data_IF_957316541120
#
_entry.id   IF_957316541120
#
_cell.length_a   1.000
_cell.length_b   1.000
_cell.length_c   1.000
_cell.angle_alpha   90.00
_cell.angle_beta   90.00
_cell.angle_gamma   90.00
#
_symmetry.space_group_name_H-M   'P 1'
#
loop_
_entity.id
_entity.type
_entity.pdbx_description
1 polymer ?
#
# COMPACT_ATOMS: atom_id res chain seq x y z
N UNK A 1 -9.22 -16.04 -23.41
CA UNK A 1 -10.32 -14.89 -23.11
C UNK A 1 -9.49 -15.03 -21.88
N UNK A 2 -9.47 -14.01 -22.17
CA UNK A 2 -8.20 -13.15 -20.57
C UNK A 2 -9.10 -13.07 -19.52
N UNK A 3 -8.61 -13.12 -18.19
CA UNK A 3 -9.04 -13.70 -16.95
C UNK A 3 -9.81 -12.06 -16.24
N UNK A 4 -9.43 -10.88 -17.27
CA UNK A 4 -9.79 -9.46 -16.74
C UNK A 4 -11.24 -9.50 -17.12
N UNK A 5 -12.14 -10.19 -18.37
CA UNK A 5 -13.23 -11.04 -18.74
C UNK A 5 -14.13 -11.20 -17.17
N UNK A 6 -13.90 -12.24 -16.49
CA UNK A 6 -14.23 -12.27 -15.59
C UNK A 6 -15.03 -11.39 -14.35
N UNK A 7 -14.24 -10.38 -14.55
CA UNK A 7 -15.03 -9.55 -13.42
C UNK A 7 -15.83 -8.52 -13.71
N UNK A 8 -16.12 -8.81 -15.15
CA UNK A 8 -17.10 -7.92 -15.48
C UNK A 8 -18.76 -7.84 -15.87
N UNK A 9 -18.70 -9.53 -15.46
CA UNK A 9 -20.41 -10.15 -15.21
C UNK A 9 -21.57 -9.36 -14.83
N UNK A 10 -22.55 -8.57 -15.49
CA UNK A 10 -23.18 -7.74 -14.87
C UNK A 10 -23.98 -8.19 -13.74
N UNK A 11 -23.86 -9.57 -13.68
CA UNK A 11 -24.78 -10.56 -12.79
C UNK A 11 -24.17 -10.87 -11.70
N UNK A 12 -23.38 -10.04 -11.17
CA UNK A 12 -22.77 -10.08 -9.69
C UNK A 12 -22.22 -8.73 -9.11
N UNK A 13 -23.28 -7.63 -9.68
CA UNK A 13 -23.04 -6.21 -9.08
C UNK A 13 -23.13 -6.46 -7.52
N UNK A 14 -23.49 -7.05 -6.81
CA UNK A 14 -23.10 -7.04 -5.48
C UNK A 14 -21.87 -7.46 -5.04
N UNK A 15 -21.24 -8.69 -5.72
CA UNK A 15 -19.77 -9.04 -5.17
C UNK A 15 -18.58 -8.12 -5.91
N UNK A 16 -19.31 -6.81 -6.10
CA UNK A 16 -18.63 -5.66 -6.49
C UNK A 16 -18.12 -4.30 -5.88
N UNK A 17 -19.02 -4.60 -4.54
CA UNK A 17 -19.76 -3.54 -3.51
C UNK A 17 -18.20 -3.45 -2.76
N UNK A 18 -17.68 -2.52 -2.42
CA UNK A 18 -16.63 -1.59 -1.05
C UNK A 18 -17.21 -1.17 -0.35
N UNK A 19 -16.77 -1.77 0.80
CA UNK A 19 -17.50 -1.31 2.22
C UNK A 19 -16.35 -0.44 2.79
N UNK A 20 -16.84 0.98 2.40
CA UNK A 20 -15.97 2.03 2.70
C UNK A 20 -16.34 2.88 4.22
N UNK A 21 -15.68 2.70 4.97
CA UNK A 21 -15.70 3.22 6.51
C UNK A 21 -15.24 4.89 6.23
N UNK A 22 -14.58 5.50 5.59
CA UNK A 22 -14.13 6.53 5.37
C UNK A 22 -13.30 6.88 4.11
N UNK A 23 -13.89 7.98 3.32
CA UNK A 23 -12.96 8.61 2.18
C UNK A 23 -12.77 10.54 2.27
N UNK A 24 -11.29 10.46 2.21
CA UNK A 24 -10.98 11.93 2.52
C UNK A 24 -9.45 12.28 1.54
N UNK A 25 -9.11 13.27 1.41
CA UNK A 25 -8.15 14.03 1.05
C UNK A 25 -7.21 14.10 1.77
N UNK A 26 -5.96 13.86 2.03
CA UNK A 26 -4.34 13.93 3.12
C UNK A 26 -3.30 13.93 2.29
N UNK A 27 -2.34 14.31 3.65
CA UNK A 27 -1.17 14.02 2.72
C UNK A 27 -0.60 12.79 3.06
N UNK A 28 -0.09 12.14 2.46
CA UNK A 28 0.31 10.46 2.94
C UNK A 28 1.55 10.67 3.64
N UNK A 29 1.18 10.40 4.82
CA UNK A 29 2.08 10.20 6.39
C UNK A 29 3.18 9.33 6.16
N UNK A 30 2.99 8.18 5.28
CA UNK A 30 3.87 7.33 5.11
C UNK A 30 4.35 6.66 3.80
N UNK A 31 5.63 5.75 3.48
CA UNK A 31 5.25 5.03 2.37
C UNK A 31 6.28 6.26 1.43
N UNK A 32 6.93 5.78 0.33
CA UNK A 32 7.74 6.57 -0.47
C UNK A 32 7.24 7.89 -1.20
N UNK A 33 5.85 8.06 -0.77
CA UNK A 33 4.70 8.57 -1.40
C UNK A 33 4.54 10.14 -0.10
N UNK A 34 5.20 9.44 1.07
CA UNK A 34 5.16 10.85 2.41
C UNK A 34 5.14 12.30 1.33
N UNK A 35 4.48 12.98 2.00
CA UNK A 35 4.26 14.17 1.84
C UNK A 35 3.45 15.19 0.50
N UNK A 36 2.59 13.53 -0.14
CA UNK A 36 2.51 13.91 -1.34
C UNK A 36 0.37 13.80 -0.89
N UNK A 37 -0.34 14.74 -1.48
CA UNK A 37 -1.72 15.03 -1.38
C UNK A 37 -2.13 13.54 -2.38
N UNK A 38 -3.24 12.85 -1.21
CA UNK A 38 -3.63 11.64 -2.03
C UNK A 38 -5.25 11.67 -1.48
N UNK A 39 -5.95 11.27 -2.68
CA UNK A 39 -7.20 9.95 -1.94
C UNK A 39 -7.08 9.17 -1.23
N UNK A 40 -7.65 9.29 0.01
CA UNK A 40 -7.56 8.01 0.89
C UNK A 40 -9.30 7.37 1.02
N UNK A 41 -9.06 5.59 0.91
CA UNK A 41 -10.26 5.01 0.60
C UNK A 41 -9.84 4.00 1.93
N UNK A 42 -11.15 4.17 3.04
CA UNK A 42 -10.15 2.93 4.01
C UNK A 42 -11.51 2.21 3.64
N UNK A 43 -11.02 1.02 3.81
CA UNK A 43 -12.23 -0.18 3.86
C UNK A 43 -12.22 -1.07 5.40
N UNK A 44 -13.44 -1.32 5.15
CA UNK A 44 -13.91 -2.23 6.35
C UNK A 44 -13.11 -3.61 6.74
N UNK A 45 -12.90 -3.82 8.13
CA UNK A 45 -12.64 -5.18 8.26
C UNK A 45 -11.14 -5.50 8.15
N UNK A 46 -10.82 -6.13 9.18
CA UNK A 46 -9.25 -6.79 8.81
C UNK A 46 -9.16 -8.08 9.18
N UNK A 47 -8.10 -9.50 8.87
CA UNK A 47 -8.14 -10.12 9.11
C UNK A 47 -7.03 -10.91 10.28
N UNK A 48 -6.23 -9.30 11.01
CA UNK A 48 -5.42 -9.47 11.88
C UNK A 48 -5.80 -8.34 13.18
N UNK A 49 -5.04 -8.73 13.96
CA UNK A 49 -5.70 -7.99 15.42
C UNK A 49 -4.28 -7.55 16.53
N UNK A 50 -3.82 -6.82 15.27
CA UNK A 50 -2.51 -6.26 15.74
C UNK A 50 -2.63 -5.28 17.31
N UNK A 51 -1.92 -5.05 18.43
CA UNK A 51 -1.82 -4.84 19.71
C UNK A 51 -1.86 -3.55 19.66
N UNK A 52 -1.17 -2.58 18.67
CA UNK A 52 -1.36 -1.53 18.68
C UNK A 52 -1.86 -1.09 17.62
N UNK A 53 -2.79 -0.98 16.94
CA UNK A 53 -4.06 -0.75 15.77
C UNK A 53 -4.61 0.48 16.08
N UNK A 54 -3.86 1.19 14.90
CA UNK A 54 -4.46 2.91 15.15
C UNK A 54 -5.64 3.25 14.76
N UNK A 55 -6.28 1.92 13.88
CA UNK A 55 -7.40 1.84 12.71
C UNK A 55 -8.29 1.23 13.47
N UNK A 56 -8.29 0.36 14.59
CA UNK A 56 -8.94 -0.88 15.31
C UNK A 56 -10.43 -0.82 15.19
N UNK A 57 -10.89 0.81 15.44
CA UNK A 57 -12.33 1.10 15.14
C UNK A 57 -12.70 0.73 13.57
N UNK A 58 -11.78 0.50 12.43
CA UNK A 58 -12.24 -0.07 11.48
C UNK A 58 -12.28 -1.77 11.11
N UNK A 59 -11.92 -1.96 11.91
CA UNK A 59 -11.76 -3.67 12.09
C UNK A 59 -12.94 -4.29 12.81
N UNK A 60 -13.31 -3.55 13.71
CA UNK A 60 -14.28 -4.75 14.05
C UNK A 60 -15.99 -5.33 13.12
N UNK A 61 -16.12 -6.18 13.52
CA UNK A 61 -17.84 -6.61 13.06
C UNK A 61 -18.82 -6.12 13.05
N UNK A 62 -19.17 -5.27 11.78
CA UNK A 62 -20.23 -4.51 11.96
C UNK A 62 -19.62 -3.03 12.15
N UNK A 63 -18.57 -2.26 12.04
CA UNK A 63 -18.11 -0.94 11.87
C UNK A 63 -19.32 -0.19 10.65
N UNK A 64 -19.55 0.64 11.58
CA UNK A 64 -20.29 1.33 10.03
C UNK A 64 -19.40 1.83 8.58
N UNK A 65 -20.21 1.70 7.41
CA UNK A 65 -19.85 1.84 6.26
C UNK A 65 -20.81 1.89 5.31
N UNK A 66 -20.28 2.40 4.29
CA UNK A 66 -21.10 2.83 3.11
C UNK A 66 -20.44 1.91 2.20
N UNK A 67 -21.11 0.62 1.78
CA UNK A 67 -21.27 -0.01 0.44
C UNK A 67 -21.02 0.83 -0.88
N UNK A 68 -20.17 1.00 -1.70
CA UNK A 68 -19.75 1.74 -2.59
C UNK A 68 -19.38 0.87 -3.88
N UNK A 69 -19.75 1.86 -5.26
CA UNK A 69 -19.69 1.03 -6.43
C UNK A 69 -17.69 1.56 -6.78
N UNK A 70 -17.18 0.48 -7.45
CA UNK A 70 -15.71 0.77 -7.87
C UNK A 70 -15.79 2.41 -8.76
N UNK A 71 -16.93 2.25 -9.14
CA UNK A 71 -17.27 3.51 -10.24
C UNK A 71 -17.50 5.15 -9.62
N UNK A 72 -18.42 4.77 -8.65
CA UNK A 72 -18.65 5.72 -7.40
C UNK A 72 -17.46 6.64 -7.23
N UNK A 73 -16.29 5.49 -7.03
CA UNK A 73 -15.06 6.23 -5.84
C UNK A 73 -14.03 6.48 -6.95
N UNK A 74 -14.28 6.09 -7.94
CA UNK A 74 -13.41 6.79 -9.58
C UNK A 74 -13.64 8.17 -9.41
N UNK A 75 -15.23 8.31 -9.78
CA UNK A 75 -15.91 9.71 -9.89
C UNK A 75 -15.52 10.85 -8.54
N UNK A 76 -15.52 9.93 -7.31
CA UNK A 76 -15.37 11.11 -6.12
C UNK A 76 -13.96 11.32 -5.92
N UNK A 77 -12.70 10.76 -6.67
CA UNK A 77 -11.20 10.45 -6.84
C UNK A 77 -10.88 11.59 -8.09
N UNK A 78 -11.84 12.01 -8.94
CA UNK A 78 -11.45 12.51 -10.07
C UNK A 78 -12.38 14.02 -9.57
N UNK A 79 -13.29 14.20 -8.87
CA UNK A 79 -13.91 15.28 -7.96
C UNK A 79 -12.59 16.15 -6.90
N UNK A 80 -11.67 14.80 -6.52
CA UNK A 80 -10.85 15.54 -5.53
C UNK A 80 -10.08 16.54 -6.43
N UNK A 81 -9.62 15.94 -7.28
CA UNK A 81 -8.30 16.13 -8.54
C UNK A 81 -6.97 15.88 -8.04
N UNK A 82 -7.24 14.77 -7.31
CA UNK A 82 -5.69 14.32 -6.87
C UNK A 82 -5.33 13.34 -7.69
N UNK A 83 -3.95 13.20 -7.79
CA UNK A 83 -2.98 12.38 -8.91
C UNK A 83 -2.27 10.72 -8.09
N UNK A 84 -2.70 10.65 -6.82
CA UNK A 84 -2.42 10.06 -5.98
C UNK A 84 -3.50 9.37 -4.83
N UNK A 85 -3.90 8.12 -4.94
CA UNK A 85 -4.90 7.27 -4.12
C UNK A 85 -4.31 6.30 -3.28
N UNK A 86 -4.24 6.23 -2.05
CA UNK A 86 -4.03 5.45 -0.91
C UNK A 86 -5.44 4.32 -0.64
N UNK A 87 -5.36 3.15 -1.03
CA UNK A 87 -6.07 1.90 -0.58
C UNK A 87 -5.53 1.43 0.83
N UNK A 88 -6.33 1.57 2.07
CA UNK A 88 -5.87 1.18 3.04
C UNK A 88 -7.73 0.91 3.96
N UNK A 89 -6.98 0.96 5.32
CA UNK A 89 -8.59 0.78 5.95
C UNK A 89 -8.04 -0.50 7.12
N UNK A 90 -9.07 -1.41 7.43
CA UNK A 90 -8.83 -2.59 8.21
C UNK A 90 -7.32 -3.47 7.12
N UNK A 91 -8.01 -4.35 6.24
CA UNK A 91 -7.09 -4.84 5.30
C UNK A 91 -7.75 -4.43 3.96
N UNK A 92 -7.44 -3.72 2.83
CA UNK A 92 -8.29 -3.58 1.67
C UNK A 92 -7.99 -4.72 0.62
N UNK A 93 -7.19 -6.06 0.72
CA UNK A 93 -6.91 -7.17 0.18
C UNK A 93 -7.76 -7.73 0.30
N UNK A 94 -8.64 -7.64 1.25
CA UNK A 94 -9.61 -8.77 1.56
C UNK A 94 -11.07 -8.65 0.36
N UNK A 95 -10.90 -7.65 0.18
CA UNK A 95 -12.17 -6.76 -0.41
C UNK A 95 -12.61 -7.19 -1.60
N UNK A 96 -13.45 -8.26 -1.88
CA UNK A 96 -13.69 -8.91 -3.21
C UNK A 96 -13.84 -7.77 -4.68
N UNK A 97 -14.48 -6.89 -4.42
CA UNK A 97 -14.24 -5.49 -5.36
C UNK A 97 -13.22 -4.85 -5.61
N UNK A 98 -11.94 -5.46 -4.91
CA UNK A 98 -10.84 -4.28 -4.88
C UNK A 98 -9.98 -4.46 -6.40
N UNK A 99 -10.19 -5.41 -7.17
CA UNK A 99 -9.39 -6.03 -8.14
C UNK A 99 -10.27 -4.85 -9.27
N UNK A 100 -12.07 -5.03 -9.44
CA UNK A 100 -12.54 -4.03 -10.27
C UNK A 100 -12.56 -2.51 -10.24
N UNK A 101 -12.02 -2.01 -8.37
CA UNK A 101 -11.94 -0.78 -8.33
C UNK A 101 -10.45 -0.48 -8.86
N UNK A 102 -9.24 -1.40 -8.48
CA UNK A 102 -8.08 -0.99 -9.53
C UNK A 102 -8.36 -1.45 -11.08
N UNK A 103 -8.86 -1.93 -11.60
CA UNK A 103 -9.27 -1.77 -13.08
C UNK A 103 -10.19 -0.17 -13.56
N UNK A 104 -11.32 -0.28 -13.00
CA UNK A 104 -12.20 1.07 -12.96
C UNK A 104 -10.53 2.64 -12.69
N UNK A 105 -10.07 2.49 -11.71
CA UNK A 105 -8.57 3.35 -11.57
C UNK A 105 -7.60 3.58 -13.05
N UNK A 106 -7.66 2.44 -13.38
CA UNK A 106 -6.31 2.27 -14.07
C UNK A 106 -6.64 2.51 -15.51
N UNK A 107 -8.34 2.27 -15.64
CA UNK A 107 -9.20 2.33 -17.15
C UNK A 107 -9.55 4.07 -17.14
N UNK A 108 -10.12 4.72 -15.96
CA UNK A 108 -10.44 6.10 -16.06
C UNK A 108 -9.14 6.76 -16.25
N UNK A 109 -9.86 7.96 -17.24
CA UNK A 109 -8.43 9.13 -18.03
C UNK A 109 -9.46 10.24 -17.16
N UNK A 110 -10.25 10.09 -15.72
CA UNK A 110 -10.76 11.60 -16.01
C UNK A 110 -10.08 11.54 -14.54
N UNK A 111 -9.04 11.26 -13.73
CA UNK A 111 -8.19 11.11 -12.75
C UNK A 111 -6.89 11.40 -13.15
N UNK A 112 -6.30 12.55 -12.41
CA UNK A 112 -4.21 12.24 -12.38
C UNK A 112 -4.26 12.61 -13.77
N UNK A 113 -4.64 13.44 -14.78
CA UNK A 113 -3.69 13.81 -15.69
C UNK A 113 -2.27 14.02 -16.28
N UNK A 114 -1.23 13.47 -16.04
CA UNK A 114 -0.12 13.83 -16.69
C UNK A 114 0.80 12.49 -15.55
N UNK A 115 1.79 12.54 -16.04
CA UNK A 115 3.23 12.18 -15.09
C UNK A 115 3.16 12.21 -13.78
N UNK A 116 2.54 11.00 -12.82
CA UNK A 116 2.56 10.85 -11.53
C UNK A 116 1.36 10.92 -10.78
N UNK A 117 0.80 9.52 -11.69
CA UNK A 117 -0.50 9.04 -11.48
C UNK A 117 -0.17 7.49 -10.09
N UNK A 118 -0.61 7.56 -8.95
CA UNK A 118 -0.47 6.52 -8.59
C UNK A 118 -1.62 5.98 -7.34
N UNK A 119 -1.70 4.60 -7.93
CA UNK A 119 -2.41 4.04 -6.29
C UNK A 119 -1.69 3.05 -5.60
N UNK A 120 -1.73 3.35 -4.36
CA UNK A 120 -0.97 2.78 -3.35
C UNK A 120 -1.87 1.80 -2.76
N UNK A 121 -1.60 0.44 -2.42
CA UNK A 121 -2.14 -0.07 -1.99
C UNK A 121 -1.43 -0.45 -0.60
N UNK A 122 -2.18 -0.10 0.55
CA UNK A 122 -0.96 -0.29 1.84
C UNK A 122 -2.03 -1.51 2.47
N UNK A 123 -0.85 -2.92 2.70
CA UNK A 123 -1.39 -3.99 3.18
C UNK A 123 -0.69 -4.37 4.28
N UNK A 124 -1.53 -5.24 5.00
CA UNK A 124 -0.51 -5.83 6.18
C UNK A 124 0.24 -7.00 5.86
N UNK A 125 0.09 -7.53 4.44
CA UNK A 125 0.80 -8.85 4.17
C UNK A 125 0.75 -10.41 4.35
N UNK A 126 -0.92 -10.28 5.30
CA UNK A 126 -1.37 -11.83 5.27
C UNK A 126 -1.88 -12.31 4.61
N UNK A 127 -2.41 -11.30 3.11
CA UNK A 127 -3.17 -12.05 2.34
C UNK A 127 -2.26 -12.42 0.70
N UNK A 128 -2.38 -13.13 -0.02
CA UNK A 128 -2.10 -13.67 -1.05
C UNK A 128 -1.90 -12.19 -1.60
N UNK A 129 -0.95 -12.19 -2.78
CA UNK A 129 -0.91 -10.71 -3.48
C UNK A 129 -0.94 -11.13 -5.03
N UNK A 130 -0.62 -12.38 -5.02
CA UNK A 130 0.07 -13.23 -6.65
C UNK A 130 -1.23 -12.39 -7.74
N UNK A 131 -2.64 -12.41 -7.34
CA UNK A 131 -3.80 -12.41 -8.03
C UNK A 131 -3.25 -10.58 -8.14
N UNK A 132 -3.18 -9.96 -7.34
CA UNK A 132 -3.25 -8.48 -7.52
C UNK A 132 -1.61 -7.89 -8.05
N UNK A 133 -0.91 -8.61 -8.08
CA UNK A 133 0.60 -8.70 -9.01
C UNK A 133 0.21 -8.95 -10.28
N UNK A 134 -0.13 -10.25 -10.75
CA UNK A 134 -0.77 -10.48 -11.85
C UNK A 134 -1.41 -9.51 -12.74
N UNK A 135 -2.40 -8.87 -11.72
CA UNK A 135 -3.48 -7.81 -12.32
C UNK A 135 -2.52 -6.33 -12.86
N UNK A 136 -1.82 -6.13 -12.07
CA UNK A 136 -1.09 -5.01 -12.42
C UNK A 136 0.09 -4.98 -13.51
N UNK A 137 0.97 -6.50 -13.58
CA UNK A 137 1.49 -6.49 -14.83
C UNK A 137 1.07 -6.79 -16.02
N UNK A 138 -0.30 -7.08 -15.87
CA UNK A 138 -0.71 -7.24 -17.31
C UNK A 138 -1.28 -5.60 -18.02
N UNK A 139 -1.64 -5.18 -17.08
CA UNK A 139 -1.86 -4.04 -17.52
C UNK A 139 -0.60 -2.48 -17.58
N UNK A 140 0.46 -3.20 -16.79
CA UNK A 140 1.67 -2.39 -17.66
C UNK A 140 2.05 -3.09 -18.68
N UNK A 141 2.07 -4.14 -18.92
CA UNK A 141 2.36 -4.21 -20.34
C UNK A 141 1.75 -3.76 -21.24
N UNK A 142 0.17 -3.79 -21.12
CA UNK A 142 -0.27 -3.09 -22.08
C UNK A 142 -0.26 -1.69 -22.55
N UNK A 143 0.56 -0.86 -21.14
CA UNK A 143 0.76 0.88 -21.59
C UNK A 143 1.88 0.58 -22.18
N UNK A 144 2.72 -0.50 -21.79
CA UNK A 144 4.29 0.09 -22.27
C UNK A 144 4.30 -0.48 -24.13
N UNK A 145 2.86 -1.35 -24.52
CA UNK A 145 3.33 -1.55 -25.93
C UNK A 145 2.51 0.04 -26.38
N UNK A 146 1.56 0.60 -25.88
CA UNK A 146 1.66 2.17 -26.64
C UNK A 146 2.10 3.12 -26.14
N UNK A 147 3.21 3.16 -25.54
CA UNK A 147 4.11 4.29 -24.89
C UNK A 147 5.67 3.97 -25.49
N UNK A 148 5.68 2.52 -25.77
CA UNK A 148 7.10 2.15 -26.24
C UNK A 148 7.49 3.60 -27.74
N UNK A 149 7.03 4.08 -28.66
CA UNK A 149 6.97 4.49 -29.44
C UNK A 149 7.67 6.35 -29.54
N UNK A 150 8.08 6.18 -28.35
CA UNK A 150 8.47 7.81 -27.74
C UNK A 150 9.35 8.15 -27.45
N UNK A 151 10.30 7.26 -26.54
CA UNK A 151 11.50 7.69 -25.72
C UNK A 151 12.49 6.57 -25.76
N UNK A 152 13.59 6.54 -27.00
CA UNK A 152 14.64 6.15 -26.80
C UNK A 152 15.95 6.94 -25.84
N UNK A 153 16.40 5.60 -24.82
CA UNK A 153 17.65 5.64 -24.37
C UNK A 153 17.64 6.68 -23.18
N UNK A 154 17.15 6.07 -22.01
CA UNK A 154 17.79 6.02 -20.78
C UNK A 154 17.61 4.78 -19.80
N UNK A 155 19.09 4.12 -19.56
CA UNK A 155 19.04 3.31 -19.18
C UNK A 155 19.20 3.14 -17.33
N UNK A 156 17.97 3.09 -17.06
CA UNK A 156 17.77 2.89 -15.56
C UNK A 156 18.28 1.48 -15.11
N UNK A 157 19.62 1.85 -14.66
CA UNK A 157 20.36 0.66 -14.14
C UNK A 157 19.93 -0.49 -13.04
N UNK A 158 19.99 -1.62 -13.87
CA UNK A 158 19.68 -2.75 -12.90
C UNK A 158 18.29 -3.19 -11.70
N UNK A 159 17.73 -2.11 -11.77
CA UNK A 159 16.24 -2.74 -11.12
C UNK A 159 15.09 -3.26 -11.65
N UNK A 160 14.43 -3.77 -11.90
CA UNK A 160 13.10 -4.15 -12.93
C UNK A 160 12.13 -3.19 -12.76
N UNK A 161 11.98 -2.00 -13.25
CA UNK A 161 10.78 -1.28 -13.13
C UNK A 161 9.83 -1.54 -13.80
N UNK A 162 9.08 -2.27 -13.26
CA UNK A 162 7.70 -2.60 -14.25
C UNK A 162 6.98 -1.14 -15.18
N UNK A 163 7.77 -1.42 -16.37
CA UNK A 163 6.68 -0.06 -16.78
C UNK A 163 5.69 0.15 -17.36
N UNK A 164 5.49 1.26 -16.66
CA UNK A 164 3.99 1.89 -16.54
C UNK A 164 2.64 1.64 -15.91
N UNK A 165 2.94 0.64 -14.79
CA UNK A 165 2.20 0.60 -13.69
C UNK A 165 2.07 1.01 -12.61
N UNK A 166 0.93 2.24 -12.51
CA UNK A 166 0.61 2.83 -11.46
C UNK A 166 -0.17 2.69 -10.22
N UNK A 167 0.19 1.52 -10.44
CA UNK A 167 -0.24 0.38 -8.65
C UNK A 167 0.93 0.04 -8.27
N UNK A 168 0.99 0.15 -7.02
CA UNK A 168 2.14 -0.40 -6.04
C UNK A 168 1.61 -0.71 -4.68
N UNK A 169 2.36 -1.73 -4.15
CA UNK A 169 2.52 -1.97 -2.70
C UNK A 169 3.03 -1.48 -1.65
N UNK A 170 2.57 -1.06 -0.19
CA UNK A 170 3.35 -1.12 0.94
C UNK A 170 3.03 -1.93 1.92
N UNK A 171 3.73 -2.52 1.84
CA UNK A 171 3.23 -4.54 2.68
C UNK A 171 3.93 -3.81 4.29
N UNK A 172 3.07 -3.84 4.95
CA UNK A 172 3.71 -3.57 6.50
C UNK A 172 3.61 -5.17 7.17
N UNK A 173 5.13 -5.27 7.10
CA UNK A 173 5.37 -6.36 7.80
C UNK A 173 5.39 -6.51 9.39
N UNK A 174 4.54 -7.54 9.63
CA UNK A 174 4.05 -7.32 11.23
C UNK A 174 5.16 -8.03 12.17
N UNK A 175 5.86 -6.82 13.23
CA UNK A 175 6.62 -7.29 13.94
C UNK A 175 6.30 -8.34 15.50
N UNK A 176 7.48 -8.88 16.43
CA UNK A 176 6.90 -9.63 17.11
C UNK A 176 5.89 -8.82 18.44
N UNK A 177 6.19 -7.57 18.36
CA UNK A 177 5.17 -6.31 19.07
C UNK A 177 4.02 -6.14 18.83
N UNK A 178 3.75 -6.62 17.59
CA UNK A 178 2.00 -6.73 16.75
C UNK A 178 1.30 -7.41 17.71
N UNK A 179 1.74 -9.05 18.03
CA UNK A 179 1.58 -10.28 17.87
C UNK A 179 0.88 -10.84 16.39
N UNK A 180 1.50 -10.43 15.70
CA UNK A 180 0.64 -10.80 14.02
C UNK A 180 1.91 -11.51 13.45
N UNK A 181 3.23 -11.76 13.85
CA UNK A 181 4.02 -12.14 13.10
C UNK A 181 4.15 -13.22 12.59
N UNK A 182 3.61 -14.60 13.06
CA UNK A 182 3.14 -15.75 12.23
C UNK A 182 1.94 -15.59 11.04
N UNK A 183 1.50 -14.80 10.87
CA UNK A 183 0.32 -14.68 9.97
C UNK A 183 0.90 -14.11 8.53
N UNK A 184 2.18 -13.65 8.52
CA UNK A 184 3.13 -13.20 7.58
C UNK A 184 3.16 -13.48 6.49
N UNK A 185 3.10 -13.66 5.03
CA UNK A 185 3.25 -14.40 4.13
C UNK A 185 4.54 -14.22 3.27
N UNK A 186 5.49 -15.07 3.40
CA UNK A 186 6.92 -14.86 3.02
C UNK A 186 6.57 -14.46 1.64
N UNK A 187 6.37 -15.15 1.06
CA UNK A 187 5.82 -15.16 -0.69
C UNK A 187 5.72 -13.91 -1.38
N UNK A 188 4.78 -12.95 -0.62
CA UNK A 188 4.31 -11.54 -0.71
C UNK A 188 5.79 -10.95 -1.32
N UNK A 189 6.90 -10.96 -0.28
CA UNK A 189 7.95 -10.61 -0.50
C UNK A 189 8.76 -10.48 -1.74
N UNK A 190 8.71 -11.56 -2.86
CA UNK A 190 9.15 -11.87 -3.67
C UNK A 190 8.40 -11.29 -4.81
N UNK A 191 7.16 -10.97 -4.53
CA UNK A 191 6.58 -9.93 -6.09
C UNK A 191 6.75 -8.67 -6.08
N UNK A 192 7.15 -8.10 -4.77
CA UNK A 192 7.83 -6.32 -4.91
C UNK A 192 9.06 -6.55 -5.87
N UNK A 193 8.78 -5.19 -6.36
CA UNK A 193 9.77 -4.50 -7.39
C UNK A 193 9.84 -3.07 -6.77
N UNK A 194 10.48 -2.18 -7.46
CA UNK A 194 10.48 -0.78 -7.60
C UNK A 194 9.63 -0.03 -7.83
N UNK A 195 9.58 1.05 -6.78
CA UNK A 195 8.44 1.47 -6.67
C UNK A 195 7.41 0.81 -5.56
N UNK A 196 7.27 -0.36 -4.72
CA UNK A 196 6.86 -1.15 -3.66
C UNK A 196 7.88 -0.63 -2.23
N UNK A 197 7.41 -0.84 -1.75
CA UNK A 197 7.92 -1.15 -0.26
C UNK A 197 7.82 -1.56 0.69
N UNK A 198 8.49 -2.23 1.94
CA UNK A 198 8.26 -3.13 2.67
C UNK A 198 8.62 -1.83 4.44
N UNK A 199 7.38 -2.00 4.96
CA UNK A 199 7.16 -0.86 5.86
C UNK A 199 7.43 -2.08 7.26
N UNK A 200 8.12 -1.75 7.73
CA UNK A 200 8.23 -2.37 9.43
C UNK A 200 8.06 -1.29 10.82
N UNK A 201 6.84 -1.68 11.49
CA UNK A 201 6.28 -0.72 12.02
C UNK A 201 7.18 -1.59 13.70
N UNK A 202 7.93 -0.78 14.34
CA UNK A 202 8.59 -1.34 15.41
C UNK A 202 8.86 -0.89 16.59
N UNK A 203 8.25 -1.63 18.21
CA UNK A 203 7.81 -0.97 19.09
C UNK A 203 9.14 -1.17 19.95
N UNK A 204 10.49 -1.99 19.91
CA UNK A 204 11.69 -2.58 20.35
C UNK A 204 12.38 -2.96 19.28
N UNK A 205 13.96 -3.13 20.65
CA UNK A 205 14.44 -3.84 19.75
C UNK A 205 14.81 -4.63 19.23
N UNK A 206 14.34 -6.13 19.55
CA UNK A 206 13.49 -7.21 19.60
C UNK A 206 12.86 -7.24 17.96
N UNK A 207 12.30 -6.16 17.78
CA UNK A 207 11.34 -5.86 16.85
C UNK A 207 12.40 -5.49 15.52
N UNK A 208 13.03 -4.58 15.85
CA UNK A 208 14.11 -4.22 15.16
C UNK A 208 15.64 -5.16 14.28
N UNK A 209 15.66 -6.37 15.54
CA UNK A 209 16.30 -7.51 15.18
C UNK A 209 15.38 -8.77 14.25
N UNK A 210 14.35 -8.74 14.41
CA UNK A 210 13.31 -9.80 13.36
C UNK A 210 13.57 -8.90 12.05
N UNK A 211 12.99 -7.58 12.10
CA UNK A 211 12.96 -6.58 10.94
C UNK A 211 14.01 -6.82 9.68
N UNK A 212 15.30 -6.68 10.45
CA UNK A 212 16.91 -7.22 9.78
C UNK A 212 16.79 -8.53 9.24
N UNK A 213 16.47 -9.44 10.24
CA UNK A 213 16.72 -11.05 9.52
C UNK A 213 15.71 -11.25 8.39
N UNK A 214 14.55 -10.57 7.90
CA UNK A 214 13.66 -10.56 7.15
C UNK A 214 14.43 -9.88 6.30
N UNK A 215 14.88 -8.28 6.14
CA UNK A 215 15.41 -7.56 5.17
C UNK A 215 16.83 -8.63 4.61
N UNK A 216 17.38 -9.12 5.48
CA UNK A 216 18.29 -9.78 5.15
C UNK A 216 18.32 -11.38 4.20
N UNK A 217 16.82 -11.93 5.15
CA UNK A 217 16.67 -13.30 4.24
C UNK A 217 15.94 -13.49 2.41
N UNK A 218 15.44 -11.79 2.76
CA UNK A 218 14.15 -11.84 1.41
C UNK A 218 15.44 -11.18 0.49
N UNK A 219 16.17 -10.03 0.66
CA UNK A 219 16.58 -9.48 0.25
C UNK A 219 16.26 -7.78 0.02
N UNK A 220 15.46 -7.25 0.50
CA UNK A 220 14.59 -6.33 0.23
C UNK A 220 15.02 -5.37 -0.72
N UNK A 221 16.06 -4.46 0.26
CA UNK A 221 16.64 -3.48 0.07
C UNK A 221 17.23 -3.53 -1.74
N UNK A 222 17.57 -4.50 -2.01
CA UNK A 222 17.39 -4.76 -3.52
C UNK A 222 16.31 -4.71 -4.51
N UNK A 223 15.17 -4.50 -3.91
CA UNK A 223 14.16 -5.62 -4.76
C UNK A 223 13.26 -4.24 -4.09
N UNK A 224 12.93 -3.32 -3.40
CA UNK A 224 12.37 -2.64 -3.04
C UNK A 224 12.27 -1.45 -1.97
N UNK A 225 11.69 -0.44 -1.82
CA UNK A 225 12.20 0.52 -0.92
C UNK A 225 11.66 -0.20 0.58
N UNK A 226 12.41 -0.14 1.85
CA UNK A 226 12.58 -0.30 3.22
C UNK A 226 12.44 0.85 3.97
N UNK A 227 11.34 0.51 5.25
CA UNK A 227 11.63 1.29 6.01
C UNK A 227 11.06 1.31 7.23
N UNK A 228 11.58 1.70 8.37
CA UNK A 228 11.70 1.40 10.14
C UNK A 228 10.60 2.36 10.39
N UNK A 229 9.28 2.33 10.83
CA UNK A 229 8.66 3.32 11.26
C UNK A 229 8.32 3.37 13.25
N UNK A 230 8.49 4.09 13.83
CA UNK A 230 8.46 3.78 15.55
C UNK A 230 6.71 3.55 15.40
N UNK A 231 6.33 2.91 16.61
CA UNK A 231 5.37 2.31 17.33
C UNK A 231 5.50 4.01 18.20
N UNK A 232 4.42 4.81 17.86
CA UNK A 232 4.20 5.81 18.84
C UNK A 232 4.62 5.97 20.37
N UNK A 233 5.70 6.25 20.93
CA UNK A 233 5.67 6.36 22.40
C UNK A 233 6.15 5.04 22.75
N UNK A 234 6.53 4.10 21.88
CA UNK A 234 7.02 2.73 22.58
C UNK A 234 8.62 2.67 21.95
N UNK A 235 9.44 3.35 21.08
CA UNK A 235 10.51 3.41 20.69
C UNK A 235 11.36 4.94 20.29
N UNK A 236 12.38 4.77 20.84
CA UNK A 236 12.59 6.63 20.51
C UNK A 236 13.29 6.75 18.92
N UNK A 237 12.99 7.55 18.01
CA UNK A 237 13.31 7.49 16.26
C UNK A 237 15.05 7.24 16.58
N UNK A 238 15.67 8.37 17.66
CA UNK A 238 17.00 8.00 17.93
C UNK A 238 17.84 6.73 17.92
N UNK A 239 16.91 5.68 18.50
CA UNK A 239 17.55 4.22 18.86
C UNK A 239 17.31 3.44 18.07
N UNK A 240 16.26 4.00 16.77
CA UNK A 240 16.24 3.05 15.59
C UNK A 240 17.44 3.64 14.45
N UNK A 241 17.86 4.93 14.70
CA UNK A 241 18.90 5.38 13.79
C UNK A 241 20.29 4.55 14.43
N UNK A 242 20.47 4.76 15.62
CA UNK A 242 21.11 4.09 16.18
C UNK A 242 21.49 3.31 15.71
N UNK A 243 21.00 1.53 15.86
CA UNK A 243 20.41 0.43 15.60
C UNK A 243 20.57 0.39 14.12
N UNK A 244 20.00 1.26 13.04
CA UNK A 244 20.42 1.32 11.98
C UNK A 244 22.17 1.62 11.01
N UNK A 245 22.77 2.46 12.03
CA UNK A 245 23.84 2.87 12.15
C UNK A 245 25.12 1.92 12.48
N UNK A 246 24.75 1.22 13.60
CA UNK A 246 25.49 -0.22 14.15
C UNK A 246 25.39 -1.67 13.14
N UNK A 247 24.49 -1.70 12.73
CA UNK A 247 23.82 -3.18 11.78
C UNK A 247 24.13 -2.63 10.58
N UNK A 248 25.24 -1.50 10.03
CA UNK A 248 25.15 -1.01 8.60
C UNK A 248 23.98 -1.15 7.78
N UNK A 249 22.15 -0.90 7.84
CA UNK A 249 21.30 -1.04 7.08
C UNK A 249 21.10 0.27 6.24
N UNK A 250 21.96 0.53 5.35
CA UNK A 250 22.26 1.70 5.19
C UNK A 250 21.40 1.91 3.77
N UNK A 251 20.34 0.88 2.89
CA UNK A 251 19.50 0.61 2.46
C UNK A 251 18.00 0.93 3.25
N UNK A 252 18.00 1.21 4.25
CA UNK A 252 16.94 0.99 5.06
C UNK A 252 16.68 2.74 5.29
N UNK A 253 15.31 3.52 5.44
CA UNK A 253 15.06 4.26 5.61
C UNK A 253 14.16 4.64 7.43
N UNK A 254 14.31 5.70 7.93
CA UNK A 254 13.63 5.48 8.58
C UNK A 254 12.23 6.77 8.94
N UNK A 255 10.98 6.38 8.66
CA UNK A 255 10.13 7.52 8.65
C UNK A 255 9.15 7.14 9.93
N UNK A 256 8.81 8.55 9.89
CA UNK A 256 8.11 8.68 11.13
C UNK A 256 6.75 9.54 10.30
N UNK A 257 5.78 9.04 11.08
CA UNK A 257 4.13 9.18 11.08
C UNK A 257 3.38 10.54 10.69
N UNK A 258 3.93 11.45 9.49
CA UNK A 258 3.59 13.06 9.19
C UNK A 258 1.98 13.09 9.56
N UNK A 259 0.98 12.61 9.74
CA UNK A 259 0.00 12.60 9.89
C UNK A 259 -0.10 13.09 12.20
N UNK A 260 0.40 11.88 12.93
CA UNK A 260 0.50 12.41 13.94
C UNK A 260 1.46 13.64 14.35
N UNK A 261 2.22 13.88 13.69
CA UNK A 261 2.87 15.37 13.91
C UNK A 261 1.76 16.57 13.38
N UNK A 262 1.60 16.53 12.34
CA UNK A 262 0.99 17.82 11.71
C UNK A 262 -0.57 17.88 12.33
N UNK A 263 -1.18 16.48 12.83
CA UNK A 263 -2.41 16.25 13.58
C UNK A 263 -2.60 15.55 14.46
N UNK A 264 -1.99 15.73 15.94
CA UNK A 264 -1.43 14.58 17.24
C UNK A 264 -2.88 14.34 17.96
N UNK A 265 -3.68 15.56 17.39
CA UNK A 265 -5.17 14.89 18.09
C UNK A 265 -6.42 14.78 17.77
N UNK A 266 -6.09 14.20 16.08
CA UNK A 266 -7.26 13.50 15.36
C UNK A 266 -6.81 11.90 14.60
N UNK A 267 -7.87 11.41 14.78
CA UNK A 267 -7.36 9.90 14.52
C UNK A 267 -8.32 9.49 13.00
N UNK A 268 -9.55 10.80 12.30
CA UNK A 268 -9.77 10.15 11.48
C UNK A 268 -10.18 11.50 10.26
N UNK A 269 -10.07 10.75 9.14
CA UNK A 269 -9.65 11.57 7.96
C UNK A 269 -8.37 12.75 8.12
N UNK A 270 -7.06 11.97 8.45
CA UNK A 270 -6.04 12.57 8.65
C UNK A 270 -4.92 11.73 8.15
#
# INVERSE_FOLDING_TARGET
MSHCQAYFDEDSEEACLLPVVERFVSVNGEGPRAGRLAAFIRFAGCNLACSWCDTAWANVNKCDHEDMKPQSLVEWISDAGVSCVTLTGGEPTLQPGLPALILALLGSDAWGSGNGRAVEIETNGAVDLSALHELRSEFGKKRATDHCAAIDGIDCGAMPVVPGTDVYFTVDCKMPSSGMTTEMLPGNYELLGCGDAVKFVVASIEDLECAKSVIEQYDLCARCEVFFSPVFSCIEPSEIVSFMERHGLFGVRLQLQLHKIIWPDQDRGV
#
